data_IF_256297407105
#
_entry.id   IF_256297407105
#
_cell.length_a   1.000
_cell.length_b   1.000
_cell.length_c   1.000
_cell.angle_alpha   90.00
_cell.angle_beta   90.00
_cell.angle_gamma   90.00
#
_symmetry.space_group_name_H-M   'P 1'
#
loop_
_entity.id
_entity.type
_entity.pdbx_description
1 polymer ?
#
# COMPACT_ATOMS: atom_id res chain seq x y z
N UNK A 1 -0.07 -15.12 1.85
CA UNK A 1 0.46 -14.90 0.39
C UNK A 1 -0.68 -13.66 0.29
N UNK A 2 -0.56 -12.67 -0.83
CA UNK A 2 -1.38 -11.77 -1.26
C UNK A 2 -1.77 -12.29 -2.59
N UNK A 3 -3.31 -12.32 -2.72
CA UNK A 3 -4.06 -12.97 -4.05
C UNK A 3 -3.61 -11.65 -4.76
N UNK A 4 -3.58 -10.48 -4.81
CA UNK A 4 -2.89 -9.10 -5.53
C UNK A 4 -1.89 -9.57 -6.03
N UNK A 5 -0.98 -10.20 -5.52
CA UNK A 5 0.77 -10.56 -5.65
C UNK A 5 0.39 -11.54 -7.09
N UNK A 6 -0.33 -12.89 -6.37
CA UNK A 6 -0.50 -13.25 -7.83
C UNK A 6 -1.00 -12.80 -9.21
N UNK A 7 -2.00 -11.92 -9.24
CA UNK A 7 -2.61 -11.76 -10.39
C UNK A 7 -2.04 -10.64 -10.87
N UNK A 8 -1.15 -9.83 -10.15
CA UNK A 8 -0.28 -9.24 -10.46
C UNK A 8 1.24 -10.00 -11.65
N UNK A 9 1.47 -10.63 -11.45
CA UNK A 9 2.35 -11.70 -11.61
C UNK A 9 1.78 -12.75 -12.64
N UNK A 10 0.65 -13.22 -13.09
CA UNK A 10 -0.48 -14.10 -13.80
C UNK A 10 -0.49 -12.87 -15.42
N UNK A 11 -0.30 -11.41 -14.45
CA UNK A 11 -1.08 -10.26 -15.74
C UNK A 11 0.22 -9.72 -16.42
N UNK A 12 1.66 -9.95 -16.10
CA UNK A 12 2.67 -9.45 -16.32
C UNK A 12 3.42 -10.29 -16.80
N UNK A 13 3.69 -11.66 -16.58
CA UNK A 13 4.44 -12.86 -16.50
C UNK A 13 4.15 -14.10 -17.11
N UNK A 14 2.47 -14.07 -17.13
CA UNK A 14 1.68 -14.94 -17.38
C UNK A 14 1.25 -16.81 -16.28
N UNK A 15 0.32 -17.06 -16.64
CA UNK A 15 0.25 -18.17 -15.90
C UNK A 15 0.66 -18.76 -15.48
N UNK A 16 1.67 -19.40 -16.50
CA UNK A 16 3.02 -20.52 -15.90
C UNK A 16 3.67 -19.69 -14.58
N UNK A 17 4.14 -18.65 -14.85
CA UNK A 17 4.73 -18.11 -13.75
C UNK A 17 3.71 -17.95 -12.46
N UNK A 18 2.70 -17.30 -12.59
CA UNK A 18 1.71 -17.45 -11.04
C UNK A 18 1.52 -18.67 -10.70
N UNK A 19 1.51 -19.60 -11.40
CA UNK A 19 1.24 -21.13 -10.86
C UNK A 19 2.97 -21.35 -9.62
N UNK A 20 3.97 -21.21 -10.71
CA UNK A 20 5.33 -21.05 -9.74
C UNK A 20 5.43 -20.73 -8.66
N UNK A 21 4.85 -19.28 -8.67
CA UNK A 21 4.50 -17.96 -7.71
C UNK A 21 4.35 -18.90 -6.22
N UNK A 22 2.95 -19.52 -6.63
CA UNK A 22 1.86 -19.86 -5.77
C UNK A 22 2.45 -21.42 -4.66
N UNK A 23 3.19 -21.98 -5.68
CA UNK A 23 3.45 -23.39 -5.28
C UNK A 23 4.75 -22.97 -4.12
N UNK A 24 6.07 -22.26 -4.98
CA UNK A 24 6.60 -21.82 -4.21
C UNK A 24 6.74 -21.20 -2.50
N UNK A 25 5.31 -20.66 -2.64
CA UNK A 25 5.03 -19.61 -1.13
C UNK A 25 4.35 -20.31 -0.25
N UNK A 26 3.41 -21.39 -1.27
CA UNK A 26 2.75 -22.74 -0.15
C UNK A 26 3.79 -23.74 0.45
N UNK A 27 4.80 -24.03 0.09
CA UNK A 27 5.56 -24.42 0.56
C UNK A 27 6.61 -23.55 1.28
N UNK A 28 6.63 -22.09 1.68
CA UNK A 28 6.93 -21.65 2.60
C UNK A 28 8.44 -20.68 1.91
N UNK A 29 8.71 -21.09 0.67
CA UNK A 29 10.05 -20.70 0.33
C UNK A 29 9.59 -19.24 -0.18
N UNK A 30 10.98 -19.05 -0.72
CA UNK A 30 11.25 -17.20 -1.02
C UNK A 30 11.29 -17.67 -2.55
N UNK A 31 10.38 -16.85 -3.02
CA UNK A 31 9.91 -16.87 -4.41
C UNK A 31 11.23 -15.50 -5.13
N UNK A 32 11.92 -16.07 -6.11
CA UNK A 32 12.99 -14.88 -6.97
C UNK A 32 12.07 -14.83 -8.56
N UNK A 33 12.54 -13.78 -8.48
CA UNK A 33 12.11 -13.12 -10.14
C UNK A 33 13.65 -13.36 -10.76
N UNK A 34 13.78 -13.63 -12.14
CA UNK A 34 14.95 -13.49 -12.84
C UNK A 34 15.28 -11.87 -13.41
N UNK A 35 16.35 -11.48 -13.71
CA UNK A 35 16.55 -10.34 -14.09
C UNK A 35 15.55 -9.90 -15.41
N UNK A 36 15.14 -10.55 -16.62
CA UNK A 36 13.82 -10.22 -17.34
C UNK A 36 12.81 -9.97 -16.56
N UNK A 37 12.37 -11.09 -15.70
CA UNK A 37 11.01 -11.03 -15.26
C UNK A 37 10.84 -9.69 -14.54
N UNK A 38 12.06 -9.49 -13.72
CA UNK A 38 12.00 -8.04 -12.93
C UNK A 38 11.91 -6.76 -13.81
N UNK A 39 12.74 -6.86 -14.89
CA UNK A 39 12.12 -5.41 -15.74
C UNK A 39 11.02 -5.43 -16.62
N UNK A 40 10.46 -6.99 -16.86
CA UNK A 40 8.70 -6.64 -17.17
C UNK A 40 7.91 -5.73 -15.99
N UNK A 41 8.43 -6.62 -14.70
CA UNK A 41 7.24 -6.09 -13.94
C UNK A 41 7.71 -4.39 -13.60
N UNK A 42 8.85 -3.99 -13.90
CA UNK A 42 9.24 -2.58 -13.44
C UNK A 42 9.25 -1.81 -14.83
N UNK A 43 8.30 -1.97 -15.68
CA UNK A 43 8.12 -1.25 -16.72
C UNK A 43 6.63 -0.85 -16.82
N UNK A 44 5.85 -0.95 -15.68
CA UNK A 44 4.47 -0.64 -15.65
C UNK A 44 4.09 -0.27 -13.91
N UNK A 45 5.25 -0.46 -13.22
CA UNK A 45 4.87 -0.46 -11.77
C UNK A 45 5.83 0.19 -11.20
N UNK A 46 6.44 0.58 -9.92
CA UNK A 46 6.92 1.15 -8.90
C UNK A 46 6.55 0.86 -7.78
N UNK A 47 7.65 -0.10 -6.85
CA UNK A 47 7.51 -0.96 -5.63
C UNK A 47 8.18 -0.52 -4.29
N UNK A 48 7.56 -0.17 -3.71
CA UNK A 48 8.16 0.90 -2.59
C UNK A 48 8.48 -0.18 -0.94
N UNK A 49 9.01 -0.01 0.01
CA UNK A 49 8.97 -0.75 1.47
C UNK A 49 8.25 0.47 1.98
N UNK A 50 7.28 0.76 2.87
CA UNK A 50 6.50 1.64 3.83
C UNK A 50 7.18 1.21 5.02
N UNK A 51 8.00 1.65 6.02
CA UNK A 51 7.86 1.17 7.35
C UNK A 51 6.64 1.87 8.28
N UNK A 52 6.35 1.20 9.28
CA UNK A 52 5.66 1.61 10.56
C UNK A 52 6.00 2.84 11.01
N UNK A 53 7.22 3.24 11.07
CA UNK A 53 7.35 4.60 11.94
C UNK A 53 6.28 5.82 10.82
N UNK A 54 6.91 5.44 9.31
CA UNK A 54 6.14 6.25 8.35
C UNK A 54 4.96 6.13 8.18
N UNK A 55 3.80 5.43 8.46
CA UNK A 55 2.60 4.96 8.72
C UNK A 55 1.96 6.25 9.95
N UNK A 56 2.67 6.25 10.69
CA UNK A 56 2.57 7.24 12.15
C UNK A 56 2.97 9.09 11.78
N UNK A 57 3.43 9.05 10.26
CA UNK A 57 3.82 10.53 9.65
C UNK A 57 2.46 10.63 8.91
N UNK A 58 2.14 9.68 7.85
CA UNK A 58 0.84 9.53 7.02
C UNK A 58 -0.13 9.64 7.48
N UNK A 59 -0.80 9.33 7.76
CA UNK A 59 -2.29 9.20 8.68
C UNK A 59 -2.33 10.37 9.11
N UNK A 60 -1.83 11.30 9.65
CA UNK A 60 -1.98 12.70 10.75
C UNK A 60 -1.83 13.87 9.68
N UNK A 61 -0.22 13.80 9.10
CA UNK A 61 -0.55 14.41 7.82
C UNK A 61 -1.15 15.05 7.04
N UNK A 62 -1.80 13.59 6.47
CA UNK A 62 -2.99 13.58 5.08
C UNK A 62 -4.30 14.01 5.89
N UNK A 63 -4.57 13.73 7.22
CA UNK A 63 -5.70 14.23 8.19
C UNK A 63 -5.76 15.88 7.95
N UNK A 64 -4.48 15.99 8.62
CA UNK A 64 -4.37 17.81 8.78
C UNK A 64 -4.54 18.54 7.38
N UNK A 65 -3.86 18.01 6.58
CA UNK A 65 -3.52 18.92 5.20
C UNK A 65 -5.33 18.94 4.47
N UNK A 66 -5.99 17.80 4.27
CA UNK A 66 -7.20 16.97 3.53
C UNK A 66 -8.62 16.78 4.46
N UNK A 67 -8.28 16.62 5.96
CA UNK A 67 -9.36 16.47 6.26
C UNK A 67 -9.76 14.96 6.01
N UNK A 68 -8.80 13.74 5.45
CA UNK A 68 -8.86 12.71 5.44
C UNK A 68 -8.43 11.64 6.29
N UNK A 69 -9.04 10.57 6.95
CA UNK A 69 -7.88 9.71 7.34
C UNK A 69 -7.98 8.55 6.85
N UNK A 70 -6.75 8.10 6.41
CA UNK A 70 -6.54 7.06 5.50
C UNK A 70 -6.32 5.58 6.47
N UNK A 71 -6.78 4.48 6.14
CA UNK A 71 -6.29 3.36 7.16
C UNK A 71 -4.74 3.35 6.45
N UNK A 72 -4.31 2.37 7.07
CA UNK A 72 -2.86 1.82 7.40
C UNK A 72 -2.67 1.17 5.93
N UNK A 73 -3.54 0.48 4.94
CA UNK A 73 -3.03 -0.02 3.87
C UNK A 73 -3.02 1.36 2.80
N UNK A 74 -4.01 2.11 3.18
CA UNK A 74 -3.78 3.38 1.91
C UNK A 74 -3.01 4.14 2.15
N UNK A 75 -2.51 4.46 3.54
CA UNK A 75 -1.30 5.54 4.11
C UNK A 75 0.01 4.57 3.82
N UNK A 76 0.27 3.33 3.40
CA UNK A 76 1.09 2.57 2.75
C UNK A 76 1.53 2.73 1.89
N UNK A 77 0.43 2.98 0.87
CA UNK A 77 0.57 3.56 -1.23
C UNK A 77 0.85 4.62 -1.15
N UNK A 78 0.34 5.59 0.06
CA UNK A 78 0.48 7.07 -0.36
C UNK A 78 1.67 7.79 0.10
N UNK A 79 2.14 6.52 0.91
CA UNK A 79 4.28 6.66 1.82
C UNK A 79 4.84 6.21 -0.03
N UNK A 80 4.53 5.22 -0.11
CA UNK A 80 4.78 4.67 -1.61
C UNK A 80 4.68 5.80 -2.72
N UNK A 81 3.90 6.75 -2.79
CA UNK A 81 3.97 7.77 -3.69
C UNK A 81 4.51 8.90 -3.45
N UNK A 82 4.79 9.55 -2.54
CA UNK A 82 5.93 10.47 -2.07
C UNK A 82 7.12 9.79 -2.35
N UNK A 83 7.69 8.52 -1.92
CA UNK A 83 8.55 7.89 -2.11
C UNK A 83 9.01 8.27 -4.25
N UNK A 84 8.02 7.67 -4.63
CA UNK A 84 8.05 7.81 -6.24
C UNK A 84 8.23 9.17 -6.69
N UNK A 85 7.40 10.13 -5.90
CA UNK A 85 7.81 11.52 -6.37
C UNK A 85 8.77 12.41 -6.13
N UNK A 86 9.47 11.94 -4.81
CA UNK A 86 11.09 12.09 -4.56
C UNK A 86 12.16 11.55 -5.87
N UNK A 87 11.70 10.63 -6.45
CA UNK A 87 12.86 9.64 -6.69
C UNK A 87 12.48 10.26 -8.31
N UNK A 88 11.34 10.35 -8.73
CA UNK A 88 11.30 10.66 -10.33
C UNK A 88 10.95 12.09 -10.53
N UNK A 89 10.24 13.16 -9.80
CA UNK A 89 10.04 14.48 -9.81
C UNK A 89 9.09 14.41 -10.50
N UNK A 90 8.29 13.52 -10.70
CA UNK A 90 6.44 13.50 -11.12
C UNK A 90 5.38 14.08 -10.13
N UNK A 91 4.79 14.90 -10.55
CA UNK A 91 3.76 15.28 -9.83
C UNK A 91 2.65 15.61 -10.92
N UNK A 92 1.89 14.81 -11.16
CA UNK A 92 0.96 14.40 -12.23
C UNK A 92 -0.42 13.97 -11.24
N UNK A 93 -1.66 14.41 -11.39
CA UNK A 93 -2.56 13.45 -10.41
C UNK A 93 -2.57 11.97 -10.54
N UNK A 94 -3.08 11.52 -9.10
CA UNK A 94 -3.06 10.22 -8.58
C UNK A 94 -3.95 9.86 -8.54
N UNK A 95 -4.60 8.58 -8.76
CA UNK A 95 -5.77 8.18 -7.75
C UNK A 95 -5.31 7.08 -6.76
N UNK A 96 -5.58 7.61 -5.72
CA UNK A 96 -5.58 6.26 -4.39
C UNK A 96 -6.91 5.64 -4.01
N UNK A 97 -6.25 4.28 -4.40
CA UNK A 97 -7.63 3.71 -4.05
C UNK A 97 -7.36 2.94 -2.39
N UNK A 98 -8.75 3.41 -2.17
CA UNK A 98 -8.59 3.21 -0.51
C UNK A 98 -9.76 2.15 -0.65
N UNK A 99 -9.69 0.75 -0.51
CA UNK A 99 -10.47 -0.27 -0.29
C UNK A 99 -10.68 -0.80 0.94
N UNK A 100 -10.08 -0.37 2.27
CA UNK A 100 -10.71 -0.69 3.19
C UNK A 100 -11.16 0.60 3.97
N UNK A 101 -12.15 0.27 4.81
CA UNK A 101 -12.33 1.76 5.75
C UNK A 101 -11.68 1.61 7.01
N UNK A 102 -11.38 2.96 7.50
CA UNK A 102 -10.06 3.12 8.62
C UNK A 102 -10.32 2.13 10.05
N UNK A 103 -12.31 2.28 10.26
CA UNK A 103 -12.58 1.74 11.19
C UNK A 103 -12.23 -0.12 11.33
N UNK A 104 -11.96 -0.47 10.23
CA UNK A 104 -11.42 -1.92 10.42
C UNK A 104 -10.17 -2.19 10.92
N UNK A 105 -9.24 -1.17 11.31
CA UNK A 105 -8.32 -1.14 11.82
C UNK A 105 -7.79 -0.08 12.82
N UNK A 106 -8.67 0.30 13.63
CA UNK A 106 -9.07 1.42 14.69
C UNK A 106 -7.83 1.35 15.12
N UNK A 107 -7.15 0.46 16.13
CA UNK A 107 -6.06 0.45 16.89
C UNK A 107 -4.62 1.41 16.55
N UNK A 108 -4.43 0.79 14.80
CA UNK A 108 -3.60 1.21 14.05
C UNK A 108 -3.57 3.20 13.69
N UNK A 109 -5.11 2.84 13.41
CA UNK A 109 -5.44 4.71 13.21
C UNK A 109 -5.12 5.14 14.67
N UNK A 110 -5.50 4.70 15.85
CA UNK A 110 -5.74 5.65 16.84
C UNK A 110 -4.25 5.81 17.87
N UNK A 111 -3.72 4.53 17.37
CA UNK A 111 -1.71 5.06 17.31
C UNK A 111 -1.38 6.09 16.44
N UNK A 112 -1.38 6.05 15.23
CA UNK A 112 -1.18 6.88 14.53
C UNK A 112 -1.52 8.42 14.67
N UNK A 113 -2.96 8.76 15.03
CA UNK A 113 -3.95 10.13 15.19
C UNK A 113 -3.49 10.26 16.71
N UNK A 114 -2.69 9.43 17.70
CA UNK A 114 -2.77 10.19 19.07
C UNK A 114 -4.15 10.41 19.52
N UNK A 115 -4.92 9.73 18.82
CA UNK A 115 -6.29 9.88 19.62
C UNK A 115 -6.94 8.43 19.77
N UNK A 116 -7.95 8.80 20.64
CA UNK A 116 -9.26 7.67 21.01
C UNK A 116 -10.18 7.76 20.00
N UNK A 117 -10.25 5.81 19.65
CA UNK A 117 -11.20 5.72 18.84
C UNK A 117 -12.47 6.59 18.34
N UNK A 118 -13.09 6.96 19.54
CA UNK A 118 -14.50 7.82 19.50
C UNK A 118 -14.37 8.86 19.14
N UNK A 119 -13.69 9.90 19.31
CA UNK A 119 -12.47 10.91 18.57
C UNK A 119 -12.48 11.08 17.07
N UNK A 120 -11.83 10.28 16.85
CA UNK A 120 -11.58 10.11 14.81
C UNK A 120 -13.16 9.87 14.63
N UNK A 121 -13.28 8.58 14.84
CA UNK A 121 -14.68 8.12 14.12
C UNK A 121 -15.78 9.32 14.09
N UNK A 122 -15.88 9.96 15.24
CA UNK A 122 -17.02 11.13 14.82
C UNK A 122 -16.49 12.57 13.90
N UNK A 123 -14.88 12.09 13.63
CA UNK A 123 -14.80 13.34 12.29
C UNK A 123 -15.35 12.57 11.16
N UNK A 124 -14.75 11.19 11.48
CA UNK A 124 -15.60 10.50 9.78
C UNK A 124 -17.37 10.80 9.64
N UNK A 125 -17.57 11.11 10.36
CA UNK A 125 -19.39 11.16 10.37
C UNK A 125 -19.61 12.33 10.26
N UNK A 126 -18.93 13.35 10.23
CA UNK A 126 -19.01 14.55 9.86
C UNK A 126 -18.48 15.23 8.54
N UNK A 127 -18.02 14.44 7.85
CA UNK A 127 -17.76 14.80 6.17
C UNK A 127 -18.40 13.94 5.60
#
# INVERSE_FOLDING_TARGET
MSAETERLICATLGVQEAKRFGSICQEGEVYSLTDPEREALRKGMFAAVVSSKRLNDVIPSVFRTNGYILGPYSALAYGALLDYRAKTGENRPVLLLADRCPTLDADAVSAAMQMDVSQWENMLRRN
#
